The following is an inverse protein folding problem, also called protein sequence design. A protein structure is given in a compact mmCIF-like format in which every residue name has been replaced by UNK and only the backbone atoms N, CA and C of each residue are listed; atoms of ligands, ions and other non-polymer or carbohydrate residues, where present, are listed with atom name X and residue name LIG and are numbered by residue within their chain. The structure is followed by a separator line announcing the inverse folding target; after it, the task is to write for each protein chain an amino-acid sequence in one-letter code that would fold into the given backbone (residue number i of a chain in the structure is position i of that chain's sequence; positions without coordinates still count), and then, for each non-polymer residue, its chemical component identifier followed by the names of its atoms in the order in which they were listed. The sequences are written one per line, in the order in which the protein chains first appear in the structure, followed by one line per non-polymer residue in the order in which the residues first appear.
data_IF_031203801005
#
_entry.id   IF_031203801005
#
_cell.length_a   1.000
_cell.length_b   1.000
_cell.length_c   1.000
_cell.angle_alpha   90.00
_cell.angle_beta   90.00
_cell.angle_gamma   90.00
#
_symmetry.space_group_name_H-M   'P 1'
#
loop_
_entity.id
_entity.type
_entity.pdbx_description
1 polymer ?
#
# COMPACT_ATOMS: atom_id res chain seq x y z
N UNK A 1 1.11 -27.36 13.34
CA UNK A 1 2.49 -28.41 12.72
C UNK A 1 2.19 -28.84 13.87
N UNK A 2 2.30 -28.33 15.18
CA UNK A 2 2.59 -29.73 16.39
C UNK A 2 0.96 -29.84 16.88
N UNK A 3 0.06 -29.37 16.39
CA UNK A 3 -1.28 -30.02 16.62
C UNK A 3 -1.89 -30.71 15.35
N UNK A 4 -1.64 -30.08 14.12
CA UNK A 4 -1.87 -30.90 12.63
C UNK A 4 -1.21 -31.35 11.87
N UNK A 5 -0.70 -31.91 11.25
CA UNK A 5 0.23 -32.21 10.60
C UNK A 5 0.77 -30.98 9.76
N UNK A 6 -0.11 -30.57 8.88
CA UNK A 6 -0.65 -29.25 7.95
C UNK A 6 -0.71 -27.55 8.32
N UNK A 7 -0.94 -26.72 7.43
CA UNK A 7 -0.80 -25.66 7.89
C UNK A 7 -1.61 -24.36 6.41
N UNK A 8 -2.45 -24.17 6.33
CA UNK A 8 -2.88 -23.15 5.33
C UNK A 8 -2.91 -21.73 5.35
N UNK A 9 -2.07 -21.23 4.67
CA UNK A 9 -1.71 -19.54 4.60
C UNK A 9 -2.17 -19.11 3.72
N UNK A 10 -3.39 -18.22 3.40
CA UNK A 10 -3.88 -16.97 2.55
C UNK A 10 -3.79 -15.82 2.87
N UNK A 11 -3.80 -15.73 1.82
CA UNK A 11 -3.81 -13.57 2.21
C UNK A 11 -4.56 -12.76 0.76
N UNK A 12 -4.47 -11.91 0.98
CA UNK A 12 -5.36 -11.18 -0.05
C UNK A 12 -4.75 -9.46 -0.12
N UNK A 13 -4.63 -9.36 -1.48
CA UNK A 13 -3.99 -7.54 -1.51
C UNK A 13 -2.59 -7.40 -0.89
N UNK A 14 -2.41 -6.43 -0.39
CA UNK A 14 -1.07 -5.85 0.50
C UNK A 14 -0.27 -7.39 1.65
N UNK A 15 -1.60 -8.12 1.83
CA UNK A 15 -0.97 -9.05 3.04
C UNK A 15 -0.57 -10.60 2.36
N UNK A 16 -0.50 -10.29 1.21
CA UNK A 16 0.22 -11.48 0.44
C UNK A 16 1.68 -11.69 1.01
N UNK A 17 2.34 -10.36 0.41
CA UNK A 17 4.19 -10.10 1.04
C UNK A 17 4.01 -11.19 2.37
N UNK A 18 3.44 -10.86 3.59
CA UNK A 18 3.21 -11.33 4.70
C UNK A 18 3.46 -12.53 4.69
N UNK A 19 2.40 -13.27 4.16
CA UNK A 19 2.52 -14.81 4.30
C UNK A 19 3.41 -15.43 3.20
N UNK A 20 4.44 -14.60 2.12
CA UNK A 20 5.67 -14.97 1.67
C UNK A 20 6.78 -15.24 1.99
N UNK A 21 6.65 -14.10 2.73
CA UNK A 21 8.11 -13.63 4.05
C UNK A 21 7.62 -15.32 4.97
N UNK A 22 6.32 -15.50 5.54
CA UNK A 22 6.21 -16.36 6.33
C UNK A 22 6.61 -17.61 6.16
N UNK A 23 6.19 -17.98 4.29
CA UNK A 23 6.48 -19.19 4.08
C UNK A 23 7.95 -19.09 4.20
N UNK A 24 8.93 -18.15 3.16
CA UNK A 24 10.25 -18.86 3.20
C UNK A 24 10.79 -18.64 4.33
N UNK A 25 10.62 -17.57 5.88
CA UNK A 25 11.07 -18.54 6.69
C UNK A 25 11.06 -19.72 7.42
N UNK A 26 9.89 -20.19 6.85
CA UNK A 26 9.54 -21.63 7.48
C UNK A 26 10.38 -22.42 6.40
N UNK A 27 10.88 -22.43 5.42
CA UNK A 27 10.74 -23.06 4.70
C UNK A 27 12.61 -22.94 4.53
N UNK A 28 13.29 -21.84 5.20
CA UNK A 28 14.70 -21.40 4.91
C UNK A 28 15.37 -22.37 6.56
N UNK A 29 14.24 -22.31 7.14
CA UNK A 29 14.95 -22.86 8.66
C UNK A 29 14.25 -24.32 8.98
N UNK A 30 13.83 -25.26 7.32
CA UNK A 30 13.37 -26.72 7.22
C UNK A 30 12.62 -26.87 8.38
N UNK A 31 11.70 -25.72 9.12
CA UNK A 31 10.69 -26.52 9.26
C UNK A 31 9.54 -26.99 8.89
N UNK A 32 9.54 -26.65 7.74
CA UNK A 32 8.04 -26.91 6.87
C UNK A 32 8.49 -27.15 4.96
N UNK A 33 8.20 -27.76 4.85
CA UNK A 33 8.10 -27.96 3.09
C UNK A 33 6.72 -27.42 2.21
N UNK A 34 6.67 -27.01 1.73
CA UNK A 34 5.60 -26.39 0.74
C UNK A 34 4.92 -27.67 -0.14
N UNK A 35 3.26 -27.86 0.30
CA UNK A 35 2.79 -28.72 -0.61
C UNK A 35 2.18 -28.34 -1.61
N UNK A 36 1.44 -27.19 -1.41
CA UNK A 36 0.41 -26.63 -2.45
C UNK A 36 0.46 -24.97 -2.37
N UNK A 37 1.38 -24.54 -3.29
CA UNK A 37 0.78 -22.93 -3.90
C UNK A 37 0.11 -22.73 -5.18
N UNK A 38 -0.95 -21.63 -4.44
CA UNK A 38 -1.65 -21.62 -5.49
C UNK A 38 -2.00 -19.85 -5.57
N UNK A 39 -2.16 -18.95 -6.56
CA UNK A 39 -2.57 -17.95 -6.49
C UNK A 39 -4.08 -17.58 -7.78
N UNK A 40 -5.26 -16.90 -7.13
CA UNK A 40 -6.29 -16.89 -7.80
C UNK A 40 -6.71 -15.31 -7.66
N UNK A 41 -7.39 -14.95 -8.40
CA UNK A 41 -8.52 -14.11 -8.50
C UNK A 41 -9.80 -13.84 -7.82
N UNK A 42 -9.67 -13.61 -6.68
CA UNK A 42 -11.79 -13.68 -6.22
C UNK A 42 -12.22 -12.53 -5.98
N UNK A 43 -13.42 -12.30 -6.77
CA UNK A 43 -14.33 -11.25 -7.24
C UNK A 43 -14.64 -11.00 -5.61
N UNK A 44 -13.97 -9.44 -5.20
CA UNK A 44 -15.07 -9.34 -3.35
C UNK A 44 -15.97 -8.08 -4.09
N UNK A 45 -16.90 -8.82 -3.49
CA UNK A 45 -18.37 -7.54 -2.97
C UNK A 45 -17.82 -6.60 -2.25
N UNK A 46 -17.55 -5.37 -2.68
CA UNK A 46 -17.15 -4.33 -2.27
C UNK A 46 -18.76 -3.62 -1.96
N UNK A 47 -19.29 -3.90 -0.27
CA UNK A 47 -19.91 -3.15 -0.04
C UNK A 47 -19.60 -1.67 0.10
N UNK A 48 -20.38 -1.11 -1.13
CA UNK A 48 -19.82 0.61 -1.70
C UNK A 48 -20.60 1.57 -0.64
N UNK A 49 -20.90 1.36 0.52
CA UNK A 49 -21.02 2.02 1.44
C UNK A 49 -19.94 2.76 2.11
N UNK A 50 -19.20 2.98 1.58
CA UNK A 50 -17.80 3.93 2.10
C UNK A 50 -17.98 4.90 2.53
N UNK A 51 -17.10 4.48 4.03
CA UNK A 51 -16.99 5.43 5.09
C UNK A 51 -16.74 7.01 4.15
N UNK A 52 -17.27 8.43 4.22
CA UNK A 52 -16.24 9.23 4.40
C UNK A 52 -14.65 9.07 4.60
N UNK A 53 -13.74 8.82 4.63
CA UNK A 53 -12.36 9.28 5.11
C UNK A 53 -11.88 10.45 4.99
N UNK A 54 -12.04 10.92 6.19
CA UNK A 54 -11.81 12.42 6.48
C UNK A 54 -10.21 12.40 5.85
N UNK A 55 -9.43 12.49 5.13
CA UNK A 55 -8.87 13.17 4.81
C UNK A 55 -8.16 14.05 5.65
N UNK A 56 -7.28 14.26 6.36
CA UNK A 56 -6.40 14.86 7.49
C UNK A 56 -5.86 15.75 6.30
N UNK A 57 -6.20 17.13 6.61
CA UNK A 57 -5.61 18.63 5.96
C UNK A 57 -4.41 18.30 6.76
N UNK A 58 -3.20 18.37 6.54
CA UNK A 58 -1.61 18.86 7.18
C UNK A 58 -2.11 20.43 7.67
N UNK A 59 -2.00 20.94 8.82
CA UNK A 59 -2.28 22.62 9.01
C UNK A 59 -1.76 23.26 8.27
N UNK A 60 -0.43 22.85 7.53
CA UNK A 60 0.53 23.44 6.28
C UNK A 60 -0.20 22.94 5.16
N UNK A 61 -0.82 22.48 4.73
CA UNK A 61 -1.73 22.16 3.16
C UNK A 61 -1.89 23.30 3.05
N UNK A 62 -2.42 24.45 3.57
CA UNK A 62 -2.99 25.81 2.80
C UNK A 62 -1.24 26.57 3.13
N UNK A 63 0.06 26.38 3.58
CA UNK A 63 0.83 27.34 3.27
C UNK A 63 1.59 26.74 2.25
N UNK A 64 1.61 25.32 2.26
CA UNK A 64 2.76 24.70 0.96
C UNK A 64 2.00 25.28 -0.37
N UNK A 65 0.22 25.36 -0.42
CA UNK A 65 -0.25 25.55 -2.06
C UNK A 65 -0.12 26.96 -2.06
N UNK A 66 0.01 27.78 -0.67
CA UNK A 66 0.39 29.60 -1.22
C UNK A 66 1.35 29.86 -1.53
N UNK A 67 2.59 28.97 -1.13
CA UNK A 67 4.05 28.90 -1.33
C UNK A 67 4.19 28.25 -2.77
N UNK A 68 3.49 27.55 -3.23
CA UNK A 68 3.80 26.96 -4.56
C UNK A 68 3.20 28.22 -5.29
N UNK A 69 2.32 28.81 -5.14
CA UNK A 69 1.37 29.48 -5.99
C UNK A 69 2.38 30.65 -6.32
N UNK A 70 2.99 31.35 -4.99
CA UNK A 70 3.53 32.47 -4.73
C UNK A 70 4.91 32.16 -5.98
N UNK A 71 5.70 30.65 -5.62
CA UNK A 71 6.91 31.05 -6.50
C UNK A 71 6.16 30.08 -7.97
N UNK A 72 5.16 29.63 -8.35
CA UNK A 72 4.87 29.59 -10.09
C UNK A 72 4.56 31.17 -10.71
N UNK A 73 3.97 32.31 -9.38
CA UNK A 73 4.11 33.31 -9.88
C UNK A 73 4.99 34.43 -10.12
N UNK A 74 6.26 33.97 -9.28
CA UNK A 74 7.48 34.30 -9.40
C UNK A 74 8.42 34.31 -10.44
N UNK A 75 8.25 32.60 -10.95
CA UNK A 75 8.71 31.96 -11.86
C UNK A 75 8.00 32.40 -13.34
N UNK A 76 6.48 32.76 -13.39
CA UNK A 76 5.88 33.39 -14.76
C UNK A 76 6.26 34.65 -14.71
N UNK A 77 6.92 35.79 -13.82
CA UNK A 77 7.12 37.17 -14.07
C UNK A 77 8.38 37.04 -14.30
N UNK A 78 9.80 36.24 -13.73
CA UNK A 78 11.17 35.79 -14.52
C UNK A 78 10.78 35.80 -15.96
N UNK A 79 10.00 35.35 -16.07
CA UNK A 79 9.34 34.87 -17.75
C UNK A 79 9.19 35.48 -18.69
N UNK A 80 8.60 37.06 -17.84
CA UNK A 80 8.05 37.73 -18.84
C UNK A 80 8.87 38.84 -18.46
N UNK A 81 9.67 39.30 -17.72
CA UNK A 81 10.79 40.40 -17.46
C UNK A 81 12.30 39.96 -18.41
N UNK A 82 12.51 38.42 -18.84
CA UNK A 82 14.01 37.97 -20.08
C UNK A 82 12.97 38.01 -20.99
N UNK A 83 12.27 38.67 -21.59
CA UNK A 83 11.68 38.33 -22.97
C UNK A 83 11.41 39.81 -23.59
#
# INVERSE_FOLDING_TARGET
MQQHKEVELSALGMAIATVVTIAEILKNNELAVEKKIMTSTVDMREDAGGRPLQKAKSEKFDELMAAAAAAAAEEVTEYEEQS
#
